data_IF_760401673563
#
_entry.id   IF_760401673563
#
_cell.length_a   1.000
_cell.length_b   1.000
_cell.length_c   1.000
_cell.angle_alpha   90.00
_cell.angle_beta   90.00
_cell.angle_gamma   90.00
#
_symmetry.space_group_name_H-M   'P 1'
#
loop_
_entity.id
_entity.type
_entity.pdbx_description
1 polymer ?
2 non-polymer ?
3 non-polymer ?
4 non-polymer ?
5 water ?
#
# COMPACT_ATOMS: atom_id res chain seq x y z
N UNK A 3 2.05 26.03 -7.54
CA UNK A 3 2.17 24.54 -7.61
C UNK A 3 2.74 23.99 -8.91
N UNK A 4 3.96 23.43 -8.85
CA UNK A 4 4.63 22.87 -10.02
C UNK A 4 3.83 21.81 -10.78
N UNK A 5 3.67 20.62 -10.20
CA UNK A 5 2.92 19.54 -10.82
C UNK A 5 1.41 19.74 -10.80
N UNK A 6 0.70 18.93 -11.57
CA UNK A 6 -0.76 18.98 -11.62
C UNK A 6 -1.29 18.09 -10.49
N UNK A 7 -2.04 18.68 -9.54
CA UNK A 7 -2.58 17.93 -8.41
C UNK A 7 -3.71 16.92 -8.68
N UNK A 8 -4.14 16.79 -9.94
CA UNK A 8 -5.23 15.87 -10.28
C UNK A 8 -4.84 14.79 -11.26
N UNK A 9 -5.63 13.72 -11.25
CA UNK A 9 -5.52 12.60 -12.18
C UNK A 9 -6.97 12.57 -12.64
N UNK A 10 -7.25 13.15 -13.81
CA UNK A 10 -8.61 13.22 -14.28
C UNK A 10 -9.37 14.15 -13.33
N UNK A 11 -10.56 13.75 -12.90
CA UNK A 11 -11.34 14.57 -11.98
C UNK A 11 -11.00 14.22 -10.54
N UNK A 12 -10.06 13.30 -10.36
CA UNK A 12 -9.65 12.81 -9.04
C UNK A 12 -8.36 13.39 -8.49
N UNK A 13 -8.24 13.39 -7.16
CA UNK A 13 -7.05 13.92 -6.51
C UNK A 13 -7.33 15.29 -5.94
N UNK A 14 -6.36 16.19 -6.04
CA UNK A 14 -6.59 17.52 -5.52
C UNK A 14 -5.85 17.82 -4.24
N UNK A 15 -6.21 18.96 -3.63
CA UNK A 15 -5.60 19.43 -2.41
C UNK A 15 -6.65 20.07 -1.51
N UNK A 16 -7.72 19.34 -1.23
CA UNK A 16 -8.78 19.87 -0.39
C UNK A 16 -8.39 19.86 1.08
N UNK A 17 -7.55 20.81 1.47
CA UNK A 17 -7.07 20.89 2.85
C UNK A 17 -7.07 22.36 3.28
N UNK A 18 -7.26 22.63 4.59
CA UNK A 18 -7.27 24.01 5.06
C UNK A 18 -6.10 24.84 4.55
N UNK A 19 -6.37 26.13 4.34
CA UNK A 19 -5.38 27.07 3.84
C UNK A 19 -4.04 27.01 4.59
N UNK A 20 -4.09 26.68 5.88
CA UNK A 20 -2.88 26.60 6.69
C UNK A 20 -1.90 25.54 6.18
N UNK A 21 -2.43 24.57 5.42
CA UNK A 21 -1.62 23.47 4.90
C UNK A 21 -1.04 23.64 3.49
N UNK A 22 -1.58 24.60 2.73
CA UNK A 22 -1.10 24.85 1.37
C UNK A 22 0.41 25.08 1.31
N UNK A 23 0.94 25.94 2.18
CA UNK A 23 2.39 26.22 2.18
C UNK A 23 3.21 24.93 2.38
N UNK A 24 2.82 24.18 3.41
CA UNK A 24 3.50 22.94 3.78
C UNK A 24 3.44 21.92 2.65
N UNK A 25 2.29 21.91 1.98
CA UNK A 25 2.04 21.01 0.88
C UNK A 25 2.82 21.45 -0.37
N UNK A 26 2.73 22.74 -0.69
CA UNK A 26 3.43 23.31 -1.84
C UNK A 26 4.93 23.16 -1.69
N UNK A 27 5.42 23.44 -0.48
CA UNK A 27 6.84 23.35 -0.16
C UNK A 27 7.38 21.93 -0.22
N UNK A 28 6.52 20.96 0.08
CA UNK A 28 6.92 19.56 0.05
C UNK A 28 7.11 19.26 -1.43
N UNK A 29 6.08 19.53 -2.22
CA UNK A 29 6.13 19.30 -3.67
C UNK A 29 7.42 19.82 -4.31
N UNK A 30 7.77 21.06 -4.01
CA UNK A 30 8.97 21.64 -4.58
C UNK A 30 10.18 20.81 -4.20
N UNK A 31 10.40 20.68 -2.90
CA UNK A 31 11.51 19.89 -2.40
C UNK A 31 11.60 18.56 -3.13
N UNK A 32 10.45 17.93 -3.34
CA UNK A 32 10.35 16.64 -4.01
C UNK A 32 10.86 16.71 -5.46
N UNK A 33 10.35 17.68 -6.21
CA UNK A 33 10.75 17.86 -7.62
C UNK A 33 12.25 18.06 -7.68
N UNK A 34 12.70 19.02 -6.89
CA UNK A 34 14.12 19.33 -6.79
C UNK A 34 14.93 18.09 -6.49
N UNK A 35 14.37 17.16 -5.72
CA UNK A 35 15.09 15.94 -5.38
C UNK A 35 14.93 14.87 -6.46
N UNK A 36 13.77 14.83 -7.11
CA UNK A 36 13.59 13.84 -8.16
C UNK A 36 14.76 14.09 -9.12
N UNK A 37 14.95 15.35 -9.50
CA UNK A 37 16.00 15.74 -10.44
C UNK A 37 17.45 15.67 -9.92
N UNK A 38 17.66 15.65 -8.62
CA UNK A 38 19.02 15.57 -8.10
C UNK A 38 19.49 14.12 -8.03
N UNK A 39 20.48 13.75 -8.86
CA UNK A 39 20.97 12.36 -8.84
C UNK A 39 21.80 12.01 -7.61
N UNK A 40 22.14 13.01 -6.81
CA UNK A 40 22.90 12.75 -5.59
C UNK A 40 21.87 12.08 -4.67
N UNK A 41 20.65 12.60 -4.72
CA UNK A 41 19.54 12.07 -3.93
C UNK A 41 19.29 10.66 -4.42
N UNK A 42 18.97 10.54 -5.70
CA UNK A 42 18.72 9.23 -6.29
C UNK A 42 19.83 8.25 -5.93
N UNK A 43 21.04 8.76 -5.83
CA UNK A 43 22.18 7.94 -5.48
C UNK A 43 22.03 7.39 -4.07
N UNK A 44 21.64 8.26 -3.15
CA UNK A 44 21.45 7.87 -1.76
C UNK A 44 20.25 6.94 -1.61
N UNK A 45 19.15 7.32 -2.23
CA UNK A 45 17.94 6.52 -2.16
C UNK A 45 18.29 5.08 -2.56
N UNK A 46 18.88 4.92 -3.73
CA UNK A 46 19.22 3.58 -4.18
C UNK A 46 20.25 2.89 -3.30
N UNK A 47 21.11 3.65 -2.66
CA UNK A 47 22.08 3.00 -1.78
C UNK A 47 21.28 2.36 -0.64
N UNK A 48 20.34 3.13 -0.08
CA UNK A 48 19.49 2.65 1.00
C UNK A 48 18.64 1.45 0.57
N UNK A 49 17.93 1.60 -0.55
CA UNK A 49 17.09 0.52 -1.04
C UNK A 49 17.92 -0.73 -1.30
N UNK A 50 19.15 -0.55 -1.76
CA UNK A 50 19.97 -1.72 -2.06
C UNK A 50 20.63 -2.37 -0.86
N UNK A 51 21.30 -1.59 -0.02
CA UNK A 51 22.03 -2.19 1.09
C UNK A 51 21.39 -2.26 2.46
N UNK A 52 20.27 -1.58 2.61
CA UNK A 52 19.56 -1.58 3.87
C UNK A 52 18.28 -2.42 3.75
N UNK A 53 17.46 -2.12 2.74
CA UNK A 53 16.21 -2.82 2.52
C UNK A 53 16.33 -4.12 1.74
N UNK A 54 17.45 -4.28 1.03
CA UNK A 54 17.65 -5.50 0.28
C UNK A 54 17.13 -5.55 -1.14
N UNK A 55 16.99 -4.41 -1.79
CA UNK A 55 16.54 -4.43 -3.19
C UNK A 55 17.74 -4.90 -4.04
N UNK A 56 17.47 -5.50 -5.21
CA UNK A 56 16.11 -5.73 -5.70
C UNK A 56 15.51 -7.00 -5.07
N UNK A 57 14.18 -7.05 -5.01
CA UNK A 57 13.49 -8.19 -4.44
C UNK A 57 13.26 -9.26 -5.50
N UNK A 58 13.40 -10.52 -5.11
CA UNK A 58 13.23 -11.66 -6.01
C UNK A 58 11.94 -11.67 -6.84
N UNK A 59 11.87 -12.61 -7.78
CA UNK A 59 10.70 -12.83 -8.64
C UNK A 59 10.64 -14.35 -8.52
N UNK A 60 9.53 -14.88 -8.04
CA UNK A 60 9.45 -16.32 -7.85
C UNK A 60 8.42 -16.97 -8.74
N UNK A 61 8.84 -18.08 -9.33
CA UNK A 61 8.00 -18.87 -10.21
C UNK A 61 7.31 -19.90 -9.33
N UNK A 62 6.00 -19.81 -9.25
CA UNK A 62 5.23 -20.73 -8.43
C UNK A 62 4.69 -21.87 -9.27
N UNK A 63 5.57 -22.82 -9.58
CA UNK A 63 5.22 -23.97 -10.38
C UNK A 63 4.20 -24.88 -9.71
N UNK A 64 4.42 -25.19 -8.44
CA UNK A 64 3.49 -26.06 -7.72
C UNK A 64 2.06 -25.56 -7.77
N UNK A 65 1.88 -24.27 -7.53
CA UNK A 65 0.54 -23.68 -7.54
C UNK A 65 -0.16 -23.77 -8.88
N UNK A 66 0.58 -23.66 -9.98
CA UNK A 66 -0.03 -23.71 -11.31
C UNK A 66 0.04 -25.06 -11.99
N UNK A 67 0.59 -26.06 -11.29
CA UNK A 67 0.71 -27.40 -11.85
C UNK A 67 -0.62 -27.87 -12.46
N UNK A 68 -0.54 -28.41 -13.67
CA UNK A 68 -1.73 -28.89 -14.34
C UNK A 68 -2.56 -27.86 -15.10
N UNK A 69 -1.99 -26.67 -15.34
CA UNK A 69 -2.69 -25.61 -16.06
C UNK A 69 -1.70 -25.01 -17.04
N UNK A 70 -2.12 -23.98 -17.77
CA UNK A 70 -1.21 -23.33 -18.72
C UNK A 70 -0.83 -21.93 -18.26
N UNK A 71 -1.14 -21.65 -16.99
CA UNK A 71 -0.79 -20.37 -16.42
C UNK A 71 0.61 -20.50 -15.83
N UNK A 72 1.38 -19.43 -15.94
CA UNK A 72 2.72 -19.40 -15.38
C UNK A 72 2.61 -18.25 -14.39
N UNK A 73 2.82 -18.55 -13.12
CA UNK A 73 2.68 -17.55 -12.08
C UNK A 73 3.97 -17.10 -11.40
N UNK A 74 4.15 -15.79 -11.33
CA UNK A 74 5.33 -15.22 -10.68
C UNK A 74 4.89 -14.34 -9.52
N UNK A 75 5.67 -14.36 -8.45
CA UNK A 75 5.36 -13.51 -7.30
C UNK A 75 6.50 -12.51 -7.15
N UNK A 76 6.17 -11.22 -7.16
CA UNK A 76 7.19 -10.21 -6.94
C UNK A 76 7.30 -10.20 -5.43
N UNK A 77 8.42 -10.70 -4.93
CA UNK A 77 8.66 -10.83 -3.49
C UNK A 77 8.86 -9.59 -2.62
N UNK A 78 7.82 -8.79 -2.43
CA UNK A 78 7.94 -7.62 -1.57
C UNK A 78 7.96 -8.07 -0.10
N UNK A 79 7.58 -9.32 0.12
CA UNK A 79 7.55 -9.92 1.43
C UNK A 79 8.97 -10.06 1.96
N UNK A 80 9.93 -10.16 1.05
CA UNK A 80 11.35 -10.30 1.41
C UNK A 80 12.09 -8.98 1.66
N UNK A 81 11.42 -7.85 1.50
CA UNK A 81 12.02 -6.56 1.76
C UNK A 81 12.25 -6.39 3.28
N UNK A 82 13.23 -5.60 3.69
CA UNK A 82 13.45 -5.41 5.11
C UNK A 82 12.18 -4.83 5.71
N UNK A 83 11.72 -5.43 6.80
CA UNK A 83 10.50 -4.95 7.44
C UNK A 83 9.30 -5.83 7.10
N UNK A 84 9.43 -6.59 6.01
CA UNK A 84 8.37 -7.49 5.59
C UNK A 84 7.37 -7.03 4.55
N UNK A 85 7.37 -5.75 4.18
CA UNK A 85 6.42 -5.30 3.18
C UNK A 85 6.93 -4.11 2.37
N UNK A 86 6.31 -3.90 1.21
CA UNK A 86 6.62 -2.79 0.30
C UNK A 86 6.65 -1.40 0.94
N UNK A 87 5.97 -1.21 2.07
CA UNK A 87 5.95 0.09 2.74
C UNK A 87 7.36 0.60 3.02
N UNK A 88 8.32 -0.30 3.20
CA UNK A 88 9.67 0.15 3.51
C UNK A 88 10.33 1.00 2.41
N UNK A 89 9.85 0.87 1.17
CA UNK A 89 10.38 1.63 0.02
C UNK A 89 10.06 3.12 0.15
N UNK A 90 8.78 3.42 0.12
CA UNK A 90 8.34 4.81 0.19
C UNK A 90 8.77 5.50 1.49
N UNK A 91 8.81 4.74 2.57
CA UNK A 91 9.20 5.26 3.87
C UNK A 91 10.68 5.74 3.89
N UNK A 92 11.58 4.94 3.28
CA UNK A 92 13.00 5.30 3.18
C UNK A 92 13.13 6.52 2.24
N UNK A 93 12.24 6.58 1.26
CA UNK A 93 12.27 7.72 0.36
C UNK A 93 11.94 9.01 1.09
N UNK A 94 10.77 9.07 1.70
CA UNK A 94 10.37 10.29 2.39
C UNK A 94 11.28 10.65 3.55
N UNK A 95 11.87 9.64 4.18
CA UNK A 95 12.77 9.93 5.30
C UNK A 95 13.88 10.83 4.74
N UNK A 96 14.48 10.38 3.62
CA UNK A 96 15.53 11.11 2.92
C UNK A 96 15.02 12.49 2.52
N UNK A 97 13.90 12.51 1.82
CA UNK A 97 13.33 13.77 1.37
C UNK A 97 13.28 14.75 2.53
N UNK A 98 12.79 14.28 3.66
CA UNK A 98 12.66 15.09 4.86
C UNK A 98 14.02 15.58 5.36
N UNK A 99 15.01 14.71 5.37
CA UNK A 99 16.32 15.15 5.81
C UNK A 99 16.79 16.23 4.83
N UNK A 100 16.51 16.02 3.54
CA UNK A 100 16.86 16.98 2.51
C UNK A 100 16.25 18.34 2.84
N UNK A 101 14.95 18.36 3.14
CA UNK A 101 14.31 19.62 3.50
C UNK A 101 14.77 20.15 4.88
N UNK A 102 15.78 19.50 5.47
CA UNK A 102 16.26 19.93 6.78
C UNK A 102 15.28 19.73 7.93
N UNK A 103 14.32 18.83 7.76
CA UNK A 103 13.34 18.53 8.80
C UNK A 103 14.02 17.64 9.85
N UNK A 104 13.59 17.72 11.10
CA UNK A 104 14.21 16.91 12.14
C UNK A 104 13.23 15.95 12.77
N UNK A 105 12.00 15.93 12.26
CA UNK A 105 10.97 15.08 12.83
C UNK A 105 9.98 14.48 11.86
N UNK A 106 9.50 13.29 12.21
CA UNK A 106 8.53 12.58 11.41
C UNK A 106 7.21 12.47 12.15
N UNK A 107 6.11 12.66 11.44
CA UNK A 107 4.78 12.54 12.00
C UNK A 107 4.14 11.54 11.09
N UNK A 108 3.48 10.55 11.66
CA UNK A 108 2.81 9.55 10.85
C UNK A 108 1.65 9.03 11.65
N UNK A 109 0.78 8.27 11.00
CA UNK A 109 -0.35 7.64 11.70
C UNK A 109 -0.44 6.21 11.17
N UNK A 110 -0.90 5.29 12.00
CA UNK A 110 -1.01 3.90 11.57
C UNK A 110 -2.31 3.30 12.10
N UNK A 111 -2.83 2.30 11.39
CA UNK A 111 -4.05 1.64 11.81
C UNK A 111 -3.70 0.39 12.59
N UNK A 112 -2.96 -0.51 11.98
CA UNK A 112 -2.57 -1.74 12.65
C UNK A 112 -1.08 -1.70 13.02
N UNK A 113 -0.41 -0.62 12.63
CA UNK A 113 1.00 -0.47 12.97
C UNK A 113 1.97 -0.92 11.90
N UNK A 114 1.45 -1.30 10.74
CA UNK A 114 2.32 -1.73 9.66
C UNK A 114 3.05 -0.48 9.15
N UNK A 115 2.32 0.59 8.84
CA UNK A 115 2.98 1.82 8.39
C UNK A 115 3.70 2.49 9.55
N UNK A 116 3.25 2.20 10.78
CA UNK A 116 3.88 2.78 11.96
C UNK A 116 5.27 2.21 12.12
N UNK A 117 5.37 0.89 12.13
CA UNK A 117 6.68 0.23 12.26
C UNK A 117 7.59 0.70 11.13
N UNK A 118 7.03 0.85 9.93
CA UNK A 118 7.83 1.28 8.77
C UNK A 118 8.43 2.66 9.01
N UNK A 119 7.60 3.61 9.46
CA UNK A 119 8.07 4.96 9.71
C UNK A 119 9.10 5.00 10.82
N UNK A 120 8.81 4.25 11.90
CA UNK A 120 9.71 4.23 13.03
C UNK A 120 11.12 3.81 12.59
N UNK A 121 11.15 2.78 11.75
CA UNK A 121 12.36 2.19 11.17
C UNK A 121 13.14 3.20 10.29
N UNK A 122 12.46 3.80 9.31
CA UNK A 122 13.08 4.80 8.45
C UNK A 122 13.68 5.90 9.33
N UNK A 123 12.90 6.39 10.29
CA UNK A 123 13.35 7.43 11.18
C UNK A 123 14.55 7.01 12.04
N UNK A 124 14.61 5.74 12.43
CA UNK A 124 15.72 5.29 13.26
C UNK A 124 16.98 5.41 12.43
N UNK A 125 16.88 4.91 11.20
CA UNK A 125 17.99 4.94 10.27
C UNK A 125 18.46 6.35 9.97
N UNK A 126 17.60 7.15 9.36
CA UNK A 126 17.93 8.53 9.00
C UNK A 126 17.97 9.42 10.23
N UNK A 127 17.90 8.81 11.40
CA UNK A 127 17.93 9.59 12.63
C UNK A 127 16.98 10.76 12.78
N UNK A 128 15.67 10.54 12.68
CA UNK A 128 14.71 11.64 12.84
C UNK A 128 13.82 11.33 14.02
N UNK A 129 13.39 12.34 14.77
CA UNK A 129 12.50 12.11 15.93
C UNK A 129 11.10 11.77 15.40
N UNK A 130 10.74 10.51 15.51
CA UNK A 130 9.46 10.04 15.00
C UNK A 130 8.31 9.97 16.01
N UNK A 131 7.14 10.49 15.64
CA UNK A 131 5.96 10.41 16.53
C UNK A 131 4.83 9.83 15.67
N UNK A 132 4.19 8.76 16.14
CA UNK A 132 3.14 8.13 15.36
C UNK A 132 1.78 8.14 16.07
N UNK A 133 0.77 8.74 15.43
CA UNK A 133 -0.56 8.79 16.01
C UNK A 133 -1.24 7.45 15.76
N UNK A 134 -1.99 6.97 16.74
CA UNK A 134 -2.67 5.70 16.58
C UNK A 134 -3.95 5.73 17.40
N UNK A 135 -5.06 5.32 16.78
CA UNK A 135 -6.33 5.28 17.47
C UNK A 135 -6.18 4.39 18.70
N UNK A 136 -6.76 4.80 19.82
CA UNK A 136 -6.63 4.04 21.06
C UNK A 136 -7.12 2.60 20.94
N UNK A 137 -8.23 2.39 20.23
CA UNK A 137 -8.77 1.05 20.06
C UNK A 137 -7.71 0.14 19.42
N UNK A 138 -7.07 0.65 18.38
CA UNK A 138 -6.02 -0.06 17.68
C UNK A 138 -4.79 -0.25 18.56
N UNK A 139 -4.42 0.78 19.31
CA UNK A 139 -3.25 0.68 20.18
C UNK A 139 -3.41 -0.52 21.12
N UNK A 140 -4.66 -0.80 21.50
CA UNK A 140 -4.90 -1.92 22.39
C UNK A 140 -4.82 -3.21 21.62
N UNK A 141 -5.40 -3.24 20.42
CA UNK A 141 -5.38 -4.45 19.60
C UNK A 141 -4.00 -4.80 19.02
N UNK A 142 -3.08 -3.83 18.98
CA UNK A 142 -1.73 -4.01 18.38
C UNK A 142 -0.49 -3.88 19.27
N UNK A 143 -0.48 -4.56 20.41
CA UNK A 143 0.66 -4.47 21.32
C UNK A 143 2.01 -4.67 20.67
N UNK A 144 2.22 -5.79 19.94
CA UNK A 144 3.50 -6.06 19.30
C UNK A 144 4.04 -4.91 18.46
N UNK A 145 3.29 -4.48 17.46
CA UNK A 145 3.75 -3.35 16.65
C UNK A 145 3.95 -2.10 17.48
N UNK A 146 3.13 -1.90 18.50
CA UNK A 146 3.34 -0.71 19.32
C UNK A 146 4.69 -0.88 20.00
N UNK A 147 4.98 -2.12 20.39
CA UNK A 147 6.24 -2.38 21.07
C UNK A 147 7.41 -2.18 20.11
N UNK A 148 7.20 -2.59 18.86
CA UNK A 148 8.24 -2.48 17.87
C UNK A 148 8.59 -1.01 17.66
N UNK A 149 7.56 -0.20 17.47
CA UNK A 149 7.75 1.21 17.26
C UNK A 149 8.53 1.84 18.42
N UNK A 150 8.21 1.42 19.63
CA UNK A 150 8.88 1.92 20.82
C UNK A 150 10.33 1.44 20.84
N UNK A 151 10.60 0.17 20.54
CA UNK A 151 11.98 -0.34 20.51
C UNK A 151 12.83 0.42 19.47
N UNK A 152 12.17 0.85 18.39
CA UNK A 152 12.80 1.59 17.30
C UNK A 152 12.85 3.07 17.65
N UNK A 153 12.63 3.39 18.93
CA UNK A 153 12.68 4.76 19.40
C UNK A 153 11.59 5.73 18.98
N UNK A 154 10.49 5.23 18.42
CA UNK A 154 9.45 6.15 18.00
C UNK A 154 8.45 6.34 19.14
N UNK A 155 7.79 7.50 19.16
CA UNK A 155 6.79 7.80 20.18
C UNK A 155 5.39 7.53 19.63
N UNK A 156 4.66 6.61 20.24
CA UNK A 156 3.31 6.31 19.76
C UNK A 156 2.33 7.13 20.58
N UNK A 157 1.59 8.02 19.93
CA UNK A 157 0.61 8.87 20.61
C UNK A 157 -0.82 8.35 20.40
N UNK A 158 -1.39 7.66 21.40
CA UNK A 158 -2.76 7.14 21.25
C UNK A 158 -3.82 8.24 21.07
N UNK A 159 -4.70 8.10 20.08
CA UNK A 159 -5.71 9.11 19.89
C UNK A 159 -7.02 8.62 20.46
N UNK A 160 -7.61 9.43 21.34
CA UNK A 160 -8.85 9.06 22.01
C UNK A 160 -10.08 9.86 21.54
N UNK A 161 -9.90 10.80 20.63
CA UNK A 161 -11.06 11.56 20.17
C UNK A 161 -11.84 10.75 19.14
N UNK A 162 -13.00 11.28 18.73
CA UNK A 162 -13.81 10.61 17.74
C UNK A 162 -14.03 9.17 18.11
N UNK A 163 -13.75 8.26 17.18
CA UNK A 163 -13.94 6.83 17.44
C UNK A 163 -12.65 6.10 17.87
N UNK A 164 -11.62 6.85 18.23
CA UNK A 164 -10.35 6.28 18.68
C UNK A 164 -9.74 5.26 17.72
N UNK A 165 -9.89 5.52 16.43
CA UNK A 165 -9.33 4.63 15.43
C UNK A 165 -8.58 5.37 14.29
N UNK A 166 -8.19 4.62 13.26
CA UNK A 166 -7.42 5.17 12.14
C UNK A 166 -7.81 6.54 11.61
N UNK A 167 -9.10 6.76 11.38
CA UNK A 167 -9.59 8.05 10.87
C UNK A 167 -9.16 9.18 11.80
N UNK A 168 -9.39 8.96 13.09
CA UNK A 168 -9.07 9.91 14.13
C UNK A 168 -7.58 10.12 14.28
N UNK A 169 -6.81 9.03 14.24
CA UNK A 169 -5.36 9.15 14.37
C UNK A 169 -4.87 9.95 13.18
N UNK A 170 -5.50 9.71 12.05
CA UNK A 170 -5.17 10.38 10.80
C UNK A 170 -5.46 11.86 10.90
N UNK A 171 -6.64 12.20 11.37
CA UNK A 171 -7.02 13.60 11.50
C UNK A 171 -6.08 14.34 12.43
N UNK A 172 -5.84 13.79 13.60
CA UNK A 172 -4.96 14.44 14.56
C UNK A 172 -3.54 14.66 14.01
N UNK A 173 -3.06 13.71 13.21
CA UNK A 173 -1.72 13.81 12.61
C UNK A 173 -1.64 15.08 11.80
N UNK A 174 -2.63 15.27 10.92
CA UNK A 174 -2.70 16.46 10.07
C UNK A 174 -2.80 17.78 10.85
N UNK A 175 -3.51 17.79 11.98
CA UNK A 175 -3.62 19.00 12.80
C UNK A 175 -2.24 19.30 13.36
N UNK A 176 -1.54 18.24 13.76
CA UNK A 176 -0.19 18.34 14.28
C UNK A 176 0.66 19.04 13.21
N UNK A 177 0.76 18.40 12.05
CA UNK A 177 1.55 18.92 10.95
C UNK A 177 1.20 20.36 10.58
N UNK A 178 -0.09 20.67 10.58
CA UNK A 178 -0.56 22.03 10.28
C UNK A 178 0.31 23.07 10.94
N UNK A 179 0.66 22.84 12.21
CA UNK A 179 1.47 23.80 12.91
C UNK A 179 2.91 23.43 13.13
N UNK A 180 3.35 22.29 12.61
CA UNK A 180 4.73 21.91 12.84
C UNK A 180 5.52 21.59 11.58
N UNK A 181 4.92 21.82 10.41
CA UNK A 181 5.61 21.50 9.15
C UNK A 181 6.98 22.17 8.95
N UNK A 182 7.29 23.14 9.80
CA UNK A 182 8.54 23.85 9.75
C UNK A 182 9.70 22.91 10.05
N UNK A 183 9.50 22.01 11.00
CA UNK A 183 10.56 21.10 11.44
C UNK A 183 10.17 19.62 11.38
N UNK A 184 8.93 19.35 11.00
CA UNK A 184 8.43 17.99 10.94
C UNK A 184 7.82 17.64 9.59
N UNK A 185 8.24 16.51 9.03
CA UNK A 185 7.69 16.08 7.77
C UNK A 185 6.61 15.06 8.05
N UNK A 186 5.48 15.18 7.37
CA UNK A 186 4.38 14.24 7.55
C UNK A 186 4.48 13.08 6.56
N UNK A 187 4.95 11.94 7.05
CA UNK A 187 5.10 10.74 6.26
C UNK A 187 3.78 10.00 6.04
N UNK A 188 3.04 10.37 5.00
CA UNK A 188 1.76 9.73 4.68
C UNK A 188 1.99 8.28 4.25
N UNK A 189 1.19 7.38 4.81
CA UNK A 189 1.34 5.95 4.55
C UNK A 189 0.93 5.32 3.23
N UNK A 190 0.33 6.07 2.32
CA UNK A 190 -0.08 5.48 1.07
C UNK A 190 -0.25 6.50 -0.06
N UNK A 191 -0.51 5.98 -1.26
CA UNK A 191 -0.67 6.79 -2.46
C UNK A 191 -2.01 7.48 -2.51
N UNK A 192 -2.31 8.27 -1.49
CA UNK A 192 -3.57 9.00 -1.42
C UNK A 192 -3.38 10.26 -0.59
N UNK A 193 -4.47 10.97 -0.34
CA UNK A 193 -4.35 12.19 0.45
C UNK A 193 -4.19 13.37 -0.50
N UNK A 194 -3.86 14.56 0.03
CA UNK A 194 -3.71 15.72 -0.83
C UNK A 194 -2.44 15.61 -1.66
N UNK A 195 -2.43 16.31 -2.80
CA UNK A 195 -1.25 16.34 -3.67
C UNK A 195 -0.20 17.03 -2.79
N UNK A 196 1.09 16.70 -2.95
CA UNK A 196 1.77 15.77 -3.83
C UNK A 196 1.98 14.33 -3.35
N UNK A 197 1.28 13.92 -2.31
CA UNK A 197 1.49 12.57 -1.80
C UNK A 197 1.23 11.41 -2.77
N UNK A 198 0.05 11.38 -3.43
CA UNK A 198 -0.25 10.31 -4.38
C UNK A 198 0.87 10.14 -5.42
N UNK A 199 1.51 11.26 -5.76
CA UNK A 199 2.60 11.27 -6.72
C UNK A 199 3.91 10.81 -6.09
N UNK A 200 4.25 11.42 -4.95
CA UNK A 200 5.47 11.05 -4.26
C UNK A 200 5.44 9.57 -3.92
N UNK A 201 4.33 9.07 -3.39
CA UNK A 201 4.32 7.65 -3.04
C UNK A 201 4.43 6.78 -4.30
N UNK A 202 3.80 7.17 -5.41
CA UNK A 202 3.92 6.40 -6.65
C UNK A 202 5.39 6.39 -7.07
N UNK A 203 6.02 7.55 -7.06
CA UNK A 203 7.41 7.60 -7.47
C UNK A 203 8.35 6.85 -6.54
N UNK A 204 8.03 6.76 -5.25
CA UNK A 204 8.89 6.05 -4.33
C UNK A 204 8.62 4.54 -4.26
N UNK A 205 7.60 4.10 -5.00
CA UNK A 205 7.29 2.67 -5.03
C UNK A 205 7.49 2.08 -6.43
N UNK A 206 7.50 2.94 -7.44
CA UNK A 206 7.62 2.49 -8.83
C UNK A 206 8.76 1.57 -9.20
N UNK A 207 9.75 1.44 -8.33
CA UNK A 207 10.85 0.53 -8.64
C UNK A 207 10.39 -0.93 -8.60
N UNK A 208 9.29 -1.23 -7.91
CA UNK A 208 8.89 -2.64 -7.88
C UNK A 208 8.36 -3.03 -9.26
N UNK A 209 7.59 -2.15 -9.87
CA UNK A 209 7.12 -2.42 -11.22
C UNK A 209 8.32 -2.49 -12.16
N UNK A 210 9.26 -1.55 -12.01
CA UNK A 210 10.47 -1.50 -12.82
C UNK A 210 11.19 -2.83 -12.73
N UNK A 211 11.66 -3.20 -11.53
CA UNK A 211 12.36 -4.48 -11.38
C UNK A 211 11.58 -5.65 -11.97
N UNK A 212 10.26 -5.67 -11.77
CA UNK A 212 9.44 -6.74 -12.30
C UNK A 212 9.62 -6.91 -13.81
N UNK A 213 9.36 -5.84 -14.56
CA UNK A 213 9.51 -5.87 -16.02
C UNK A 213 10.89 -6.41 -16.43
N UNK A 214 11.94 -5.82 -15.88
CA UNK A 214 13.30 -6.27 -16.17
C UNK A 214 13.44 -7.79 -15.94
N UNK A 215 13.10 -8.24 -14.74
CA UNK A 215 13.21 -9.64 -14.36
C UNK A 215 12.37 -10.58 -15.24
N UNK A 216 11.18 -10.10 -15.61
CA UNK A 216 10.25 -10.87 -16.41
C UNK A 216 10.81 -11.05 -17.82
N UNK A 217 11.56 -10.05 -18.30
CA UNK A 217 12.17 -10.16 -19.62
C UNK A 217 13.30 -11.18 -19.50
N UNK A 218 14.24 -10.92 -18.61
CA UNK A 218 15.36 -11.84 -18.40
C UNK A 218 14.90 -13.29 -18.23
N UNK A 219 13.75 -13.48 -17.58
CA UNK A 219 13.27 -14.84 -17.33
C UNK A 219 12.25 -15.40 -18.29
N UNK A 220 11.50 -14.55 -18.96
CA UNK A 220 10.49 -15.06 -19.90
C UNK A 220 10.63 -14.52 -21.33
N UNK A 221 11.46 -13.49 -21.50
CA UNK A 221 11.64 -12.92 -22.82
C UNK A 221 10.41 -12.20 -23.31
N UNK A 222 9.45 -11.97 -22.43
CA UNK A 222 8.23 -11.28 -22.81
C UNK A 222 7.50 -10.74 -21.60
N UNK A 223 6.79 -9.61 -21.78
CA UNK A 223 6.04 -9.00 -20.71
C UNK A 223 4.89 -9.92 -20.30
N UNK A 224 4.36 -9.74 -19.08
CA UNK A 224 3.25 -10.56 -18.61
C UNK A 224 1.91 -10.15 -19.23
N UNK A 225 0.98 -11.09 -19.29
CA UNK A 225 -0.35 -10.81 -19.82
C UNK A 225 -1.03 -9.85 -18.86
N UNK A 226 -0.72 -10.01 -17.56
CA UNK A 226 -1.26 -9.15 -16.53
C UNK A 226 -0.37 -9.11 -15.29
N UNK A 227 -0.53 -8.04 -14.52
CA UNK A 227 0.17 -7.84 -13.25
C UNK A 227 -0.98 -7.52 -12.29
N UNK A 228 -1.12 -8.36 -11.27
CA UNK A 228 -2.19 -8.23 -10.30
C UNK A 228 -1.69 -7.77 -8.92
N UNK A 229 -2.42 -6.85 -8.29
CA UNK A 229 -2.01 -6.37 -6.98
C UNK A 229 -3.16 -5.88 -6.14
N UNK A 230 -3.10 -6.13 -4.84
CA UNK A 230 -4.16 -5.67 -3.95
C UNK A 230 -4.13 -4.15 -3.84
N UNK A 231 -5.30 -3.58 -3.62
CA UNK A 231 -5.43 -2.14 -3.54
C UNK A 231 -6.14 -1.67 -2.31
N UNK A 232 -5.43 -0.91 -1.49
CA UNK A 232 -6.01 -0.32 -0.30
C UNK A 232 -6.07 1.14 -0.69
N UNK A 233 -5.06 1.89 -0.28
CA UNK A 233 -4.98 3.29 -0.66
C UNK A 233 -4.36 3.27 -2.06
N UNK A 234 -3.71 2.14 -2.38
CA UNK A 234 -3.11 1.94 -3.68
C UNK A 234 -1.61 2.09 -3.87
N UNK A 235 -0.81 2.14 -2.81
CA UNK A 235 0.62 2.32 -2.99
C UNK A 235 1.37 1.16 -3.63
N UNK A 236 1.14 -0.09 -3.20
CA UNK A 236 1.87 -1.21 -3.78
C UNK A 236 1.38 -1.57 -5.17
N UNK A 237 0.12 -1.23 -5.46
CA UNK A 237 -0.45 -1.52 -6.77
C UNK A 237 0.07 -0.50 -7.79
N UNK A 238 0.07 0.77 -7.41
CA UNK A 238 0.58 1.78 -8.31
C UNK A 238 2.07 1.57 -8.53
N UNK A 239 2.80 1.26 -7.46
CA UNK A 239 4.23 1.02 -7.56
C UNK A 239 4.56 -0.10 -8.55
N UNK A 240 3.64 -1.04 -8.72
CA UNK A 240 3.84 -2.15 -9.65
C UNK A 240 3.31 -1.73 -11.02
N UNK A 241 2.19 -1.01 -11.03
CA UNK A 241 1.58 -0.56 -12.25
C UNK A 241 2.47 0.40 -13.05
N UNK A 242 2.81 1.53 -12.43
CA UNK A 242 3.61 2.59 -13.05
C UNK A 242 4.33 2.25 -14.35
N UNK A 243 5.42 1.48 -14.25
CA UNK A 243 6.22 1.10 -15.41
C UNK A 243 5.50 0.23 -16.45
N UNK A 244 4.22 -0.04 -16.26
CA UNK A 244 3.48 -0.86 -17.21
C UNK A 244 2.31 -0.12 -17.84
N UNK A 245 1.98 1.06 -17.33
CA UNK A 245 0.87 1.81 -17.90
C UNK A 245 1.07 1.88 -19.41
N UNK A 246 2.31 2.20 -19.80
CA UNK A 246 2.69 2.32 -21.20
C UNK A 246 2.66 1.02 -22.01
N UNK A 247 3.13 -0.08 -21.44
CA UNK A 247 3.07 -1.36 -22.15
C UNK A 247 1.59 -1.71 -22.18
N UNK A 248 0.87 -1.09 -23.11
CA UNK A 248 -0.58 -1.25 -23.25
C UNK A 248 -1.18 -2.66 -23.33
N UNK A 249 -0.44 -3.62 -23.86
CA UNK A 249 -0.98 -4.98 -23.95
C UNK A 249 -0.66 -5.80 -22.70
N UNK A 250 -0.44 -5.10 -21.58
CA UNK A 250 -0.15 -5.75 -20.31
C UNK A 250 -1.31 -5.45 -19.38
N UNK A 251 -1.83 -6.50 -18.75
CA UNK A 251 -2.94 -6.34 -17.84
C UNK A 251 -2.58 -5.62 -16.55
N UNK A 252 -3.49 -4.78 -16.10
CA UNK A 252 -3.30 -4.03 -14.86
C UNK A 252 -4.54 -4.26 -14.01
N UNK A 253 -4.52 -5.34 -13.21
CA UNK A 253 -5.64 -5.70 -12.35
C UNK A 253 -5.42 -5.24 -10.91
N UNK A 254 -6.42 -4.63 -10.31
CA UNK A 254 -6.30 -4.20 -8.92
C UNK A 254 -7.36 -4.88 -8.06
N UNK A 255 -6.93 -5.64 -7.05
CA UNK A 255 -7.89 -6.36 -6.21
C UNK A 255 -8.28 -5.64 -4.92
N UNK A 256 -9.55 -5.25 -4.79
CA UNK A 256 -9.99 -4.59 -3.56
C UNK A 256 -10.64 -5.63 -2.65
N UNK A 257 -10.67 -5.36 -1.33
CA UNK A 257 -11.26 -6.33 -0.42
C UNK A 257 -12.77 -6.50 -0.59
N UNK A 258 -13.20 -7.74 -0.76
CA UNK A 258 -14.61 -8.06 -0.90
C UNK A 258 -15.32 -8.04 0.44
N UNK A 259 -14.55 -8.15 1.52
CA UNK A 259 -15.14 -8.15 2.85
C UNK A 259 -16.00 -9.37 3.04
N UNK A 260 -17.14 -9.19 3.70
CA UNK A 260 -18.06 -10.30 3.93
C UNK A 260 -18.90 -10.54 2.71
N UNK A 261 -18.62 -9.82 1.64
CA UNK A 261 -19.38 -9.96 0.41
C UNK A 261 -19.72 -8.57 -0.08
N UNK A 262 -19.21 -8.22 -1.25
CA UNK A 262 -19.42 -6.91 -1.85
C UNK A 262 -20.88 -6.44 -1.77
N UNK A 263 -21.77 -7.34 -1.40
CA UNK A 263 -23.20 -7.05 -1.31
C UNK A 263 -23.73 -7.11 0.12
N UNK A 264 -22.88 -6.78 1.09
CA UNK A 264 -23.31 -6.81 2.49
C UNK A 264 -22.99 -5.47 3.12
N UNK A 265 -22.22 -4.66 2.39
CA UNK A 265 -21.82 -3.36 2.90
C UNK A 265 -20.54 -3.49 3.69
N UNK A 266 -20.32 -4.71 4.20
CA UNK A 266 -19.13 -5.01 4.98
C UNK A 266 -17.98 -5.37 4.04
N UNK A 267 -17.35 -4.35 3.48
CA UNK A 267 -16.25 -4.54 2.54
C UNK A 267 -15.42 -3.26 2.38
N UNK A 268 -14.69 -3.17 1.26
CA UNK A 268 -13.87 -1.99 1.01
C UNK A 268 -13.46 -1.84 -0.44
N UNK A 269 -14.45 -1.85 -1.33
CA UNK A 269 -14.20 -1.70 -2.76
C UNK A 269 -14.92 -0.45 -3.27
N UNK A 270 -14.63 0.71 -2.67
CA UNK A 270 -15.27 1.96 -3.07
C UNK A 270 -15.09 2.22 -4.55
N UNK A 271 -13.96 1.79 -5.10
CA UNK A 271 -13.69 1.99 -6.50
C UNK A 271 -14.86 1.52 -7.34
N UNK A 272 -15.14 0.22 -7.32
CA UNK A 272 -16.24 -0.30 -8.12
C UNK A 272 -17.65 -0.24 -7.47
N UNK A 273 -17.74 0.14 -6.19
CA UNK A 273 -19.04 0.19 -5.51
C UNK A 273 -19.21 1.33 -4.50
N UNK A 274 -18.93 2.56 -4.92
CA UNK A 274 -19.07 3.71 -4.03
C UNK A 274 -19.41 4.95 -4.85
N UNK A 275 -18.94 6.12 -4.43
CA UNK A 275 -19.19 7.35 -5.17
C UNK A 275 -18.20 8.43 -4.81
N UNK A 276 -17.81 9.23 -5.81
CA UNK A 276 -16.85 10.29 -5.61
C UNK A 276 -17.27 11.34 -4.58
N UNK A 277 -16.32 11.70 -3.72
CA UNK A 277 -16.53 12.70 -2.68
C UNK A 277 -15.15 13.13 -2.22
N UNK A 278 -15.05 14.14 -1.35
CA UNK A 278 -13.73 14.55 -0.90
C UNK A 278 -13.44 13.89 0.46
N UNK A 279 -12.29 13.23 0.54
CA UNK A 279 -11.87 12.51 1.73
C UNK A 279 -10.36 12.58 1.91
N UNK A 280 -9.90 12.68 3.15
CA UNK A 280 -8.46 12.70 3.44
C UNK A 280 -7.76 13.76 2.57
N UNK A 281 -8.48 14.82 2.23
CA UNK A 281 -7.90 15.88 1.44
C UNK A 281 -7.89 15.68 -0.06
N UNK A 282 -8.38 14.53 -0.53
CA UNK A 282 -8.42 14.24 -1.96
C UNK A 282 -9.86 14.02 -2.42
N UNK A 283 -10.08 14.08 -3.73
CA UNK A 283 -11.40 13.85 -4.29
C UNK A 283 -11.31 12.54 -5.03
N UNK A 284 -12.01 11.52 -4.51
CA UNK A 284 -11.99 10.20 -5.10
C UNK A 284 -13.21 9.42 -4.70
N UNK A 285 -13.38 8.21 -5.24
CA UNK A 285 -14.52 7.38 -4.89
C UNK A 285 -14.35 6.98 -3.43
N UNK A 286 -15.47 6.72 -2.75
CA UNK A 286 -15.40 6.34 -1.35
C UNK A 286 -16.70 5.67 -0.94
N UNK A 287 -16.72 5.15 0.28
CA UNK A 287 -17.91 4.51 0.79
C UNK A 287 -18.65 5.46 1.70
N UNK A 288 -19.71 6.07 1.18
CA UNK A 288 -20.51 7.03 1.92
C UNK A 288 -21.83 6.44 2.39
N UNK A 289 -22.42 7.09 3.38
CA UNK A 289 -23.71 6.67 3.94
C UNK A 289 -24.81 7.27 3.08
N UNK A 290 -24.84 8.60 3.04
CA UNK A 290 -25.83 9.35 2.27
C UNK A 290 -25.15 10.52 1.56
N UNK A 293 -22.74 11.22 4.22
CA UNK A 293 -21.51 11.22 5.01
C UNK A 293 -20.64 9.99 4.70
N UNK A 294 -19.40 9.97 5.18
CA UNK A 294 -18.50 8.84 4.95
C UNK A 294 -18.99 7.64 5.77
N UNK A 295 -18.67 6.44 5.29
CA UNK A 295 -19.09 5.23 5.97
C UNK A 295 -17.93 4.33 6.41
N UNK A 296 -18.27 3.09 6.80
CA UNK A 296 -17.26 2.13 7.26
C UNK A 296 -16.86 1.05 6.27
N UNK A 297 -15.58 0.69 6.31
CA UNK A 297 -15.04 -0.37 5.44
C UNK A 297 -14.72 -1.58 6.32
N UNK A 298 -14.33 -2.69 5.70
CA UNK A 298 -14.00 -3.90 6.45
C UNK A 298 -13.25 -4.95 5.62
N UNK A 299 -12.43 -5.76 6.31
CA UNK A 299 -11.69 -6.84 5.68
C UNK A 299 -10.99 -7.66 6.76
N UNK A 300 -10.76 -8.96 6.51
CA UNK A 300 -10.04 -9.81 7.48
C UNK A 300 -8.67 -9.16 7.56
N UNK A 301 -8.36 -8.38 6.52
CA UNK A 301 -7.10 -7.70 6.39
C UNK A 301 -7.22 -6.22 6.74
N UNK A 302 -6.43 -5.79 7.71
CA UNK A 302 -6.42 -4.41 8.18
C UNK A 302 -5.77 -3.46 7.18
N UNK A 303 -4.74 -3.92 6.51
CA UNK A 303 -4.09 -3.06 5.53
C UNK A 303 -5.02 -2.66 4.40
N UNK A 304 -5.91 -3.58 4.03
CA UNK A 304 -6.88 -3.34 2.96
C UNK A 304 -8.15 -2.71 3.48
N UNK A 305 -8.19 -2.41 4.77
CA UNK A 305 -9.39 -1.82 5.36
C UNK A 305 -9.42 -0.29 5.20
N UNK A 306 -9.60 0.15 3.96
CA UNK A 306 -9.64 1.58 3.61
C UNK A 306 -10.97 1.83 2.89
N UNK A 307 -11.71 2.87 3.30
CA UNK A 307 -13.00 3.22 2.71
C UNK A 307 -12.92 3.99 1.39
N UNK A 308 -11.71 4.29 0.94
CA UNK A 308 -11.52 5.04 -0.31
C UNK A 308 -10.42 4.40 -1.17
N UNK A 309 -9.90 5.17 -2.13
CA UNK A 309 -8.83 4.68 -2.98
C UNK A 309 -8.00 5.86 -3.45
N UNK A 310 -6.76 5.59 -3.87
CA UNK A 310 -5.90 6.66 -4.34
C UNK A 310 -6.45 7.29 -5.61
N UNK A 311 -6.21 8.59 -5.80
CA UNK A 311 -6.71 9.29 -7.00
C UNK A 311 -6.26 8.71 -8.35
N UNK A 312 -5.02 8.23 -8.44
CA UNK A 312 -4.56 7.71 -9.72
C UNK A 312 -5.26 6.41 -10.08
N UNK A 313 -5.70 5.67 -9.06
CA UNK A 313 -6.38 4.40 -9.32
C UNK A 313 -7.80 4.67 -9.82
N UNK A 314 -8.47 5.63 -9.21
CA UNK A 314 -9.82 5.98 -9.63
C UNK A 314 -9.75 6.42 -11.07
N UNK A 315 -8.65 7.12 -11.40
CA UNK A 315 -8.42 7.60 -12.74
C UNK A 315 -8.19 6.45 -13.73
N UNK A 316 -7.13 5.67 -13.51
CA UNK A 316 -6.82 4.53 -14.37
C UNK A 316 -8.05 3.61 -14.52
N UNK A 317 -8.96 3.70 -13.56
CA UNK A 317 -10.17 2.91 -13.60
C UNK A 317 -11.18 3.47 -14.58
N UNK A 318 -11.37 4.80 -14.55
CA UNK A 318 -12.32 5.46 -15.45
C UNK A 318 -11.86 5.45 -16.91
N UNK A 319 -10.56 5.53 -17.14
CA UNK A 319 -10.06 5.51 -18.51
C UNK A 319 -10.13 4.08 -18.99
N UNK A 320 -10.17 3.14 -18.05
CA UNK A 320 -10.26 1.73 -18.40
C UNK A 320 -8.89 1.11 -18.68
N UNK A 321 -7.83 1.85 -18.36
CA UNK A 321 -6.49 1.34 -18.57
C UNK A 321 -6.22 0.16 -17.64
N UNK A 322 -6.78 0.23 -16.43
CA UNK A 322 -6.61 -0.80 -15.42
C UNK A 322 -7.96 -1.33 -14.95
N UNK A 323 -8.01 -2.62 -14.66
CA UNK A 323 -9.23 -3.27 -14.21
C UNK A 323 -9.20 -3.49 -12.71
N UNK A 324 -10.35 -3.31 -12.06
CA UNK A 324 -10.40 -3.51 -10.62
C UNK A 324 -11.49 -4.48 -10.20
N UNK A 325 -11.04 -5.60 -9.63
CA UNK A 325 -11.94 -6.64 -9.18
C UNK A 325 -12.09 -6.65 -7.66
N UNK A 326 -12.72 -7.70 -7.17
CA UNK A 326 -12.94 -7.84 -5.75
C UNK A 326 -12.77 -9.31 -5.34
N UNK A 327 -12.13 -9.52 -4.19
CA UNK A 327 -11.90 -10.86 -3.65
C UNK A 327 -12.37 -10.78 -2.19
N UNK A 328 -13.02 -11.83 -1.71
CA UNK A 328 -13.57 -11.87 -0.34
C UNK A 328 -12.69 -12.47 0.78
N UNK A 329 -13.13 -12.26 2.02
CA UNK A 329 -12.41 -12.78 3.19
C UNK A 329 -12.05 -14.26 3.05
N UNK A 330 -12.98 -15.04 2.53
CA UNK A 330 -12.73 -16.46 2.39
C UNK A 330 -11.84 -16.84 1.23
N UNK A 331 -11.99 -16.17 0.09
CA UNK A 331 -11.15 -16.48 -1.09
C UNK A 331 -9.69 -16.12 -0.78
N UNK A 332 -9.52 -15.07 0.03
CA UNK A 332 -8.22 -14.58 0.44
C UNK A 332 -7.60 -15.58 1.39
N UNK A 333 -8.41 -16.04 2.35
CA UNK A 333 -8.00 -17.01 3.35
C UNK A 333 -7.62 -18.30 2.63
N UNK A 334 -8.38 -18.63 1.61
CA UNK A 334 -8.10 -19.84 0.86
C UNK A 334 -6.71 -19.71 0.18
N UNK A 335 -6.48 -18.58 -0.51
CA UNK A 335 -5.22 -18.32 -1.17
C UNK A 335 -4.07 -18.39 -0.14
N UNK A 336 -4.25 -17.66 0.96
CA UNK A 336 -3.29 -17.65 2.04
C UNK A 336 -2.88 -19.09 2.39
N UNK A 337 -3.87 -19.96 2.61
CA UNK A 337 -3.55 -21.33 2.96
C UNK A 337 -2.86 -22.05 1.80
N UNK A 338 -3.33 -21.79 0.58
CA UNK A 338 -2.76 -22.44 -0.60
C UNK A 338 -1.28 -22.15 -0.80
N UNK A 339 -0.89 -20.87 -0.73
CA UNK A 339 0.50 -20.51 -0.90
C UNK A 339 1.34 -21.16 0.17
N UNK A 340 0.81 -21.21 1.38
CA UNK A 340 1.52 -21.80 2.51
C UNK A 340 1.85 -23.26 2.21
N UNK A 341 0.82 -24.00 1.86
CA UNK A 341 0.95 -25.42 1.63
C UNK A 341 1.76 -25.86 0.41
N UNK A 342 1.82 -25.05 -0.64
CA UNK A 342 2.52 -25.48 -1.85
C UNK A 342 3.84 -24.82 -2.16
N UNK A 343 4.01 -23.57 -1.72
CA UNK A 343 5.25 -22.87 -2.00
C UNK A 343 6.10 -22.64 -0.76
N UNK A 344 5.54 -22.91 0.41
CA UNK A 344 6.30 -22.71 1.63
C UNK A 344 6.49 -21.24 1.91
N UNK A 345 5.51 -20.43 1.52
CA UNK A 345 5.59 -19.00 1.79
C UNK A 345 4.29 -18.55 2.45
N UNK A 346 4.39 -17.81 3.55
CA UNK A 346 3.20 -17.31 4.23
C UNK A 346 2.93 -15.90 3.70
N UNK A 347 1.89 -15.73 2.87
CA UNK A 347 1.62 -14.39 2.35
C UNK A 347 0.89 -13.51 3.36
N UNK A 348 1.03 -12.20 3.24
CA UNK A 348 0.33 -11.28 4.12
C UNK A 348 -1.11 -11.44 3.66
N UNK A 349 -2.04 -11.28 4.59
CA UNK A 349 -3.45 -11.43 4.27
C UNK A 349 -3.86 -10.42 3.20
N UNK A 350 -3.20 -9.26 3.15
CA UNK A 350 -3.51 -8.26 2.12
C UNK A 350 -3.20 -8.81 0.71
N UNK A 351 -1.96 -9.27 0.52
CA UNK A 351 -1.51 -9.81 -0.75
C UNK A 351 -2.34 -11.02 -1.13
N UNK A 352 -2.85 -11.72 -0.13
CA UNK A 352 -3.65 -12.91 -0.38
C UNK A 352 -4.84 -12.63 -1.31
N UNK A 353 -5.34 -11.40 -1.30
CA UNK A 353 -6.44 -11.02 -2.17
C UNK A 353 -5.98 -11.02 -3.63
N UNK A 354 -4.76 -10.58 -3.88
CA UNK A 354 -4.24 -10.57 -5.23
C UNK A 354 -3.90 -11.99 -5.67
N UNK A 355 -3.26 -12.75 -4.80
CA UNK A 355 -2.91 -14.11 -5.16
C UNK A 355 -4.22 -14.86 -5.40
N UNK A 356 -5.25 -14.48 -4.64
CA UNK A 356 -6.55 -15.11 -4.75
C UNK A 356 -7.11 -14.89 -6.15
N UNK A 357 -7.16 -13.63 -6.57
CA UNK A 357 -7.68 -13.32 -7.89
C UNK A 357 -6.91 -14.01 -9.02
N UNK A 358 -5.62 -14.22 -8.82
CA UNK A 358 -4.82 -14.89 -9.81
C UNK A 358 -5.32 -16.31 -9.87
N UNK A 359 -5.30 -17.00 -8.73
CA UNK A 359 -5.76 -18.37 -8.70
C UNK A 359 -7.12 -18.47 -9.40
N UNK A 360 -7.99 -17.48 -9.18
CA UNK A 360 -9.32 -17.50 -9.79
C UNK A 360 -9.22 -17.53 -11.31
N UNK A 361 -8.33 -16.72 -11.86
CA UNK A 361 -8.12 -16.67 -13.30
C UNK A 361 -7.55 -17.99 -13.85
N UNK A 362 -6.84 -18.73 -13.00
CA UNK A 362 -6.25 -19.97 -13.50
C UNK A 362 -7.19 -21.15 -13.37
N UNK A 363 -7.84 -21.27 -12.22
CA UNK A 363 -8.76 -22.38 -12.00
C UNK A 363 -9.93 -22.36 -12.97
N UNK A 364 -10.34 -21.16 -13.37
CA UNK A 364 -11.45 -21.01 -14.31
C UNK A 364 -11.03 -21.19 -15.76
N UNK A 365 -9.73 -21.18 -16.03
CA UNK A 365 -9.25 -21.36 -17.41
C UNK A 365 -7.91 -22.10 -17.42
N UNK A 366 -7.90 -23.34 -16.91
CA UNK A 366 -6.68 -24.15 -16.87
C UNK A 366 -5.95 -24.31 -18.20
N UNK A 367 -6.70 -24.26 -19.30
CA UNK A 367 -6.08 -24.42 -20.60
C UNK A 367 -5.57 -23.10 -21.16
N UNK A 368 -6.09 -21.99 -20.65
CA UNK A 368 -5.63 -20.71 -21.14
C UNK A 368 -4.14 -20.50 -20.86
N UNK A 369 -3.45 -20.01 -21.89
CA UNK A 369 -2.02 -19.75 -21.87
C UNK A 369 -1.82 -18.34 -21.31
N UNK A 370 -1.43 -18.24 -20.03
CA UNK A 370 -1.22 -16.91 -19.45
C UNK A 370 0.01 -16.79 -18.53
N UNK A 371 0.66 -15.65 -18.61
CA UNK A 371 1.84 -15.34 -17.80
C UNK A 371 1.39 -14.25 -16.83
N UNK A 372 1.18 -14.63 -15.58
CA UNK A 372 0.72 -13.70 -14.56
C UNK A 372 1.78 -13.35 -13.52
N UNK A 373 1.68 -12.15 -12.97
CA UNK A 373 2.60 -11.72 -11.93
C UNK A 373 1.80 -11.07 -10.82
N UNK A 374 1.87 -11.64 -9.62
CA UNK A 374 1.15 -11.04 -8.51
C UNK A 374 2.17 -10.31 -7.69
N UNK A 375 1.79 -9.16 -7.16
CA UNK A 375 2.69 -8.40 -6.32
C UNK A 375 2.46 -8.85 -4.87
N UNK A 376 3.36 -9.70 -4.38
CA UNK A 376 3.26 -10.19 -3.01
C UNK A 376 3.78 -9.05 -2.10
N UNK A 377 2.88 -8.11 -1.79
CA UNK A 377 3.19 -6.93 -0.98
C UNK A 377 3.83 -7.11 0.39
N UNK A 378 3.59 -8.24 1.07
CA UNK A 378 4.23 -8.44 2.36
C UNK A 378 4.20 -9.89 2.82
N UNK A 379 4.90 -10.20 3.92
CA UNK A 379 4.88 -11.56 4.43
C UNK A 379 3.72 -11.67 5.40
N UNK A 380 3.20 -12.89 5.54
CA UNK A 380 2.06 -13.10 6.39
C UNK A 380 2.27 -13.54 7.83
N UNK A 381 3.50 -13.52 8.31
CA UNK A 381 3.75 -13.92 9.67
C UNK A 381 2.89 -13.10 10.63
N UNK A 382 2.74 -11.81 10.35
CA UNK A 382 1.94 -10.98 11.23
C UNK A 382 0.45 -11.23 11.15
N UNK A 383 0.05 -12.27 10.45
CA UNK A 383 -1.36 -12.61 10.32
C UNK A 383 -1.73 -14.00 10.80
N UNK A 384 -0.77 -14.80 11.24
CA UNK A 384 -1.15 -16.15 11.66
C UNK A 384 -2.12 -16.15 12.82
N UNK A 385 -1.96 -15.23 13.77
CA UNK A 385 -2.87 -15.14 14.91
C UNK A 385 -4.30 -15.02 14.40
N UNK A 386 -4.51 -14.05 13.52
CA UNK A 386 -5.82 -13.85 12.94
C UNK A 386 -6.31 -15.12 12.22
N UNK A 387 -5.57 -15.60 11.25
CA UNK A 387 -5.97 -16.81 10.54
C UNK A 387 -6.29 -17.94 11.50
N UNK A 388 -5.45 -18.09 12.52
CA UNK A 388 -5.65 -19.15 13.51
C UNK A 388 -6.95 -18.93 14.27
N UNK A 389 -7.25 -17.69 14.65
CA UNK A 389 -8.48 -17.43 15.35
C UNK A 389 -9.66 -17.77 14.45
N UNK A 390 -9.70 -17.24 13.24
CA UNK A 390 -10.80 -17.57 12.33
C UNK A 390 -10.95 -19.09 12.21
N UNK A 391 -9.92 -19.76 11.74
CA UNK A 391 -9.98 -21.20 11.60
C UNK A 391 -10.48 -21.90 12.86
N UNK A 392 -10.21 -21.33 14.02
CA UNK A 392 -10.65 -21.95 15.28
C UNK A 392 -12.12 -21.65 15.53
N UNK A 393 -12.53 -20.41 15.30
CA UNK A 393 -13.92 -20.04 15.49
C UNK A 393 -14.76 -20.83 14.46
N UNK A 394 -14.29 -20.91 13.22
CA UNK A 394 -15.01 -21.64 12.19
C UNK A 394 -15.07 -23.12 12.57
N UNK A 395 -14.39 -23.49 13.65
CA UNK A 395 -14.39 -24.87 14.10
C UNK A 395 -13.63 -25.83 13.19
N UNK A 396 -12.40 -25.46 12.85
CA UNK A 396 -11.55 -26.28 12.00
C UNK A 396 -10.18 -26.35 12.66
N UNK A 397 -10.08 -25.77 13.86
CA UNK A 397 -8.82 -25.69 14.60
C UNK A 397 -7.67 -25.42 13.62
#
# INVERSE_FOLDING_TARGET
>A
MTTLLNPYFGEFGGMYVPQILMPALRQLEEAFVSAQKDPEFQAQFNDLLKNYAGRPTALTKCQNITAGTNTTLYLKREDLLHGGAHKTNQVLGQALLAKRMGKTEIIAETGAGQHGVASALASALLGLKCRIYMGAKDVERQSPNVFRMRLMGAEVIPVHSGSATLKDACNEALRDWSGSYETAHYMLGTAAGPHPYPTIVREFQRMIGEETKAQILEREGRLPDAVIACVGGGSNAIGMFADFINETNVGLIGVEPGGHGIETGEHGAPLKHGRVGIYFGMKAPMMQTEDGQIEESYSISAGLDFPSVGPQHAYLNSTGRADYVSITDDEALEAFKTLCLHEGIIPALESSHALAHALKMMRENPDKEQLLVVNLSGRGDKDIFTVHDILKARGEI
#
